data_IF_890412725893
#
_entry.id   IF_890412725893
#
_cell.length_a   1.000
_cell.length_b   1.000
_cell.length_c   1.000
_cell.angle_alpha   90.00
_cell.angle_beta   90.00
_cell.angle_gamma   90.00
#
_symmetry.space_group_name_H-M   'P 1'
#
loop_
_entity.id
_entity.type
_entity.pdbx_description
1 polymer ?
#
# COMPACT_ATOMS: atom_id res chain seq x y z
N UNK A 1 -16.61 -13.24 -15.69
CA UNK A 1 -15.49 -12.41 -15.37
C UNK A 1 -15.71 -11.81 -14.03
N UNK A 2 -16.55 -11.97 -13.46
CA UNK A 2 -16.48 -12.05 -11.92
C UNK A 2 -15.36 -12.68 -10.75
N UNK A 3 -15.31 -14.16 -11.04
CA UNK A 3 -13.98 -15.35 -10.27
C UNK A 3 -12.66 -14.50 -10.27
N UNK A 4 -12.31 -14.12 -11.11
CA UNK A 4 -10.49 -13.69 -11.50
C UNK A 4 -10.86 -12.63 -10.26
N UNK A 5 -11.78 -11.60 -10.21
CA UNK A 5 -11.25 -9.84 -9.81
C UNK A 5 -11.92 -10.64 -8.16
N UNK A 6 -12.78 -11.89 -7.63
CA UNK A 6 -12.87 -12.31 -6.32
C UNK A 6 -11.67 -13.06 -5.70
N UNK A 7 -11.02 -13.83 -6.51
CA UNK A 7 -9.97 -14.39 -6.21
C UNK A 7 -9.04 -13.44 -5.84
N UNK A 8 -8.77 -12.36 -6.39
CA UNK A 8 -7.39 -11.52 -5.82
C UNK A 8 -7.75 -10.77 -5.11
N UNK A 9 -9.29 -10.32 -4.73
CA UNK A 9 -9.32 -9.79 -3.47
C UNK A 9 -8.92 -10.58 -2.13
N UNK A 10 -9.48 -12.08 -2.46
CA UNK A 10 -9.82 -12.98 -1.05
C UNK A 10 -8.12 -12.83 -0.80
N UNK A 11 -7.26 -12.85 -2.17
CA UNK A 11 -5.59 -13.38 -1.48
C UNK A 11 -5.20 -12.05 -1.12
N UNK A 12 -5.42 -10.73 -1.28
CA UNK A 12 -5.02 -9.60 -0.11
C UNK A 12 -5.99 -9.53 1.00
N UNK A 13 -7.86 -9.84 0.79
CA UNK A 13 -8.23 -10.04 2.26
C UNK A 13 -7.53 -10.74 3.51
N UNK A 14 -6.66 -12.43 2.86
CA UNK A 14 -6.27 -13.49 3.49
C UNK A 14 -4.71 -12.84 4.05
N UNK A 15 -3.77 -11.58 3.26
CA UNK A 15 -2.93 -11.00 3.65
C UNK A 15 -3.15 -10.39 4.73
N UNK A 16 -4.27 -9.30 4.84
CA UNK A 16 -4.51 -8.27 5.70
C UNK A 16 -4.77 -9.41 7.28
N UNK A 17 -5.68 -9.95 6.83
CA UNK A 17 -6.01 -10.66 8.22
C UNK A 17 -4.33 -11.13 8.67
N UNK A 18 -3.99 -11.81 8.26
CA UNK A 18 -2.47 -12.16 8.64
C UNK A 18 -1.46 -11.00 8.88
N UNK A 19 -1.17 -10.05 8.43
CA UNK A 19 -0.55 -8.91 9.29
C UNK A 19 -0.93 -7.86 10.28
N UNK A 20 -2.49 -8.48 10.36
CA UNK A 20 -3.27 -7.33 11.12
C UNK A 20 -3.33 -8.20 12.64
N UNK A 21 -2.83 -9.78 12.78
CA UNK A 21 -2.71 -10.65 13.89
C UNK A 21 -3.90 -10.68 14.52
N UNK A 22 -3.29 -11.65 15.62
CA UNK A 22 -4.57 -11.98 16.57
C UNK A 22 -5.20 -10.99 17.18
N UNK A 23 -4.81 -9.76 17.25
CA UNK A 23 -5.69 -8.47 17.67
C UNK A 23 -6.56 -8.29 16.42
N UNK A 24 -6.32 -8.38 15.24
CA UNK A 24 -7.44 -7.66 14.14
C UNK A 24 -6.74 -6.20 13.93
N UNK A 25 -5.57 -5.58 14.45
CA UNK A 25 -5.58 -4.39 13.65
C UNK A 25 -3.98 -4.55 14.20
N UNK A 26 -3.39 -4.16 13.55
CA UNK A 26 -1.72 -4.04 13.15
C UNK A 26 -2.10 -2.40 12.39
N UNK A 27 -1.23 -1.59 13.29
CA UNK A 27 -0.56 -0.26 12.54
C UNK A 27 0.98 -0.07 13.30
N UNK A 28 1.89 -0.08 12.20
CA UNK A 28 3.16 0.62 12.36
C UNK A 28 3.70 1.42 10.60
N UNK A 29 4.39 2.96 11.51
CA UNK A 29 4.93 3.96 10.98
C UNK A 29 6.94 3.37 10.66
N UNK A 30 7.13 3.37 9.53
CA UNK A 30 8.56 2.89 9.31
C UNK A 30 8.88 4.37 8.15
N UNK A 31 10.34 4.57 7.83
CA UNK A 31 10.80 6.25 7.46
C UNK A 31 12.13 4.92 7.00
N UNK A 32 12.51 5.67 6.02
CA UNK A 32 13.97 5.13 5.44
C UNK A 32 14.24 6.79 4.62
N UNK A 33 15.63 6.98 4.44
CA UNK A 33 16.21 8.09 3.32
C UNK A 33 17.17 7.83 2.60
N UNK A 34 16.15 8.79 1.48
CA UNK A 34 17.26 8.62 0.35
C UNK A 34 18.91 9.22 0.22
N UNK A 35 19.60 9.21 -0.61
CA UNK A 35 20.94 9.46 -0.87
C UNK A 35 20.55 10.75 -0.39
N UNK A 36 20.13 11.69 -0.77
CA UNK A 36 20.18 13.25 -0.44
C UNK A 36 19.66 13.25 0.81
N UNK A 37 19.36 12.47 1.60
CA UNK A 37 18.40 13.17 3.15
C UNK A 37 17.03 13.20 2.95
N UNK A 38 16.37 13.04 1.73
CA UNK A 38 14.94 13.29 1.92
C UNK A 38 14.65 11.82 2.40
N UNK A 39 13.26 11.47 3.56
CA UNK A 39 12.84 10.72 4.18
C UNK A 39 11.05 10.39 3.45
N UNK A 40 11.25 9.28 2.85
CA UNK A 40 10.13 8.58 2.60
C UNK A 40 9.36 7.94 3.97
N UNK A 41 8.78 8.21 4.35
CA UNK A 41 7.56 7.93 5.42
C UNK A 41 6.46 7.14 5.43
N UNK A 42 6.14 6.29 5.83
CA UNK A 42 5.04 5.21 5.37
C UNK A 42 4.02 4.75 7.06
N UNK A 43 3.00 4.64 6.89
CA UNK A 43 2.29 3.97 8.14
C UNK A 43 1.58 3.42 7.50
N UNK A 44 1.66 1.98 7.77
CA UNK A 44 0.47 0.88 7.35
C UNK A 44 -0.19 0.16 8.44
N UNK A 45 -1.32 0.99 8.02
CA UNK A 45 -2.49 -0.20 8.87
C UNK A 45 -3.35 -0.79 8.32
N UNK A 46 -3.14 -2.42 8.81
CA UNK A 46 -4.03 -3.50 8.66
C UNK A 46 -5.27 -3.57 9.90
N UNK A 47 -6.49 -3.39 9.32
CA UNK A 47 -7.61 -3.60 10.22
C UNK A 47 -8.16 -5.04 9.46
N UNK A 48 -8.34 -6.19 10.29
CA UNK A 48 -9.28 -6.46 10.01
C UNK A 48 -10.14 -7.34 11.56
N UNK A 49 -11.02 -6.24 12.25
CA UNK A 49 -11.69 -5.84 13.50
C UNK A 49 -13.14 -6.60 12.59
N UNK A 50 -13.35 -6.28 11.12
CA UNK A 50 -14.71 -7.17 10.40
C UNK A 50 -13.95 -7.74 9.60
N UNK A 51 -14.16 -9.22 10.28
CA UNK A 51 -13.23 -10.62 9.40
C UNK A 51 -13.97 -10.51 7.98
N UNK A 52 -15.04 -10.39 7.38
CA UNK A 52 -15.88 -10.28 5.88
C UNK A 52 -14.99 -8.97 5.58
N UNK A 53 -14.68 -8.21 6.08
CA UNK A 53 -14.51 -7.19 5.16
C UNK A 53 -13.11 -6.35 5.68
N UNK A 54 -11.89 -7.13 5.40
CA UNK A 54 -10.65 -6.63 6.06
C UNK A 54 -10.09 -5.41 5.10
N UNK A 55 -9.57 -4.55 5.72
CA UNK A 55 -9.27 -3.10 4.91
C UNK A 55 -7.42 -2.90 5.31
N UNK A 56 -6.75 -2.31 4.30
CA UNK A 56 -5.09 -2.22 4.76
C UNK A 56 -5.06 -0.73 4.06
N UNK A 57 -4.56 0.87 5.07
CA UNK A 57 -4.74 1.66 4.36
C UNK A 57 -2.62 2.02 4.33
N UNK A 58 -2.22 2.33 3.17
CA UNK A 58 -1.02 2.60 2.96
C UNK A 58 -0.84 4.41 3.09
N UNK A 59 -0.04 5.33 4.26
CA UNK A 59 -0.08 6.30 4.05
C UNK A 59 1.01 6.84 4.01
N UNK A 60 1.66 7.82 3.34
CA UNK A 60 2.56 8.46 2.89
C UNK A 60 2.75 9.59 3.43
N UNK A 61 1.73 10.35 4.33
CA UNK A 61 1.89 11.35 5.33
C UNK A 61 3.41 11.17 5.86
N UNK A 62 4.23 12.64 5.88
CA UNK A 62 5.66 12.53 6.19
C UNK A 62 6.34 12.27 5.04
N UNK A 63 6.05 12.31 4.46
CA UNK A 63 7.38 11.78 3.42
C UNK A 63 7.81 13.56 2.38
N UNK A 64 8.78 13.41 2.09
CA UNK A 64 9.97 14.95 2.24
C UNK A 64 8.70 15.19 1.19
N UNK A 65 8.98 16.77 0.82
CA UNK A 65 8.57 17.59 -0.46
C UNK A 65 8.85 17.29 -1.75
N UNK A 66 8.22 17.33 -2.66
CA UNK A 66 8.60 17.27 -4.35
C UNK A 66 9.96 17.94 -4.16
N UNK A 67 10.91 17.31 -5.08
CA UNK A 67 12.77 17.65 -5.27
C UNK A 67 12.57 18.61 -6.86
N UNK A 68 13.62 19.53 -6.35
CA UNK A 68 14.04 19.96 -8.22
C UNK A 68 14.63 19.37 -8.67
N UNK A 69 15.39 17.54 -8.58
CA UNK A 69 15.98 16.55 -9.13
C UNK A 69 15.15 15.84 -9.54
N UNK A 70 15.75 14.91 -10.03
CA UNK A 70 14.45 13.57 -10.78
C UNK A 70 14.40 12.20 -10.28
N UNK A 71 14.58 12.98 -8.64
CA UNK A 71 13.77 11.27 -7.69
C UNK A 71 12.68 11.54 -7.61
N UNK A 72 11.93 12.45 -8.04
CA UNK A 72 10.51 12.11 -7.85
C UNK A 72 9.49 11.08 -8.64
N UNK A 73 8.56 11.20 -7.83
CA UNK A 73 7.87 9.55 -8.17
C UNK A 73 6.15 10.18 -8.56
N UNK A 74 5.87 9.92 -10.15
CA UNK A 74 4.52 10.34 -10.18
C UNK A 74 3.35 9.38 -9.76
N UNK A 75 2.62 9.57 -9.42
CA UNK A 75 1.60 9.05 -8.52
C UNK A 75 1.74 8.05 -9.05
N UNK A 76 1.29 7.75 -10.35
CA UNK A 76 0.90 6.35 -10.96
C UNK A 76 1.94 5.28 -10.66
N UNK A 77 3.26 5.87 -10.28
CA UNK A 77 4.51 4.61 -10.34
C UNK A 77 4.45 4.58 -8.72
N UNK A 78 4.20 5.20 -7.73
CA UNK A 78 3.99 5.55 -6.66
C UNK A 78 2.68 4.45 -5.93
N UNK A 79 1.92 4.34 -6.64
CA UNK A 79 0.30 3.40 -6.93
C UNK A 79 1.17 2.21 -7.21
N UNK A 80 1.31 1.84 -8.47
CA UNK A 80 2.38 0.75 -8.98
C UNK A 80 3.22 -0.16 -8.06
N UNK A 81 4.20 0.70 -7.72
CA UNK A 81 5.35 0.32 -6.67
C UNK A 81 4.28 -0.47 -5.56
N UNK A 82 3.22 0.35 -4.79
CA UNK A 82 2.57 -0.39 -3.50
C UNK A 82 1.95 -1.45 -3.83
N UNK A 83 1.24 -1.62 -5.09
CA UNK A 83 0.40 -2.76 -5.75
C UNK A 83 1.46 -4.25 -5.77
N UNK A 84 3.11 -3.48 -6.60
CA UNK A 84 4.11 -4.71 -6.69
C UNK A 84 4.08 -5.15 -5.11
N UNK A 85 4.52 -4.33 -4.21
CA UNK A 85 5.08 -4.80 -2.65
C UNK A 85 3.67 -5.75 -2.44
N UNK A 86 2.67 -5.23 -2.53
CA UNK A 86 1.34 -6.20 -1.93
C UNK A 86 1.28 -7.54 -3.23
N UNK A 87 1.43 -7.58 -4.26
CA UNK A 87 1.74 -8.71 -4.94
C UNK A 87 2.60 -9.97 -4.48
N UNK A 88 4.08 -9.12 -4.10
CA UNK A 88 5.10 -9.73 -3.22
C UNK A 88 4.90 -10.86 -2.17
N UNK A 89 3.73 -9.95 -1.15
CA UNK A 89 3.34 -10.34 0.12
C UNK A 89 2.35 -11.43 -0.53
N UNK A 90 1.46 -11.48 -1.40
CA UNK A 90 0.61 -12.57 -1.39
C UNK A 90 1.08 -13.93 -2.06
N UNK A 91 1.82 -14.27 -1.32
CA UNK A 91 2.23 -16.14 -1.60
C UNK A 91 1.51 -17.31 -2.21
N UNK A 92 0.97 -16.37 -3.01
CA UNK A 92 -0.06 -17.23 -4.05
C UNK A 92 -0.51 -16.77 -5.52
N UNK A 93 -0.67 -17.45 -6.18
CA UNK A 93 -0.13 -17.68 -8.15
C UNK A 93 -1.69 -16.58 -8.22
N UNK A 94 -2.02 -15.21 -7.90
CA UNK A 94 -3.21 -14.66 -8.05
C UNK A 94 -2.43 -13.73 -8.97
N UNK A 95 -3.47 -13.36 -9.99
CA UNK A 95 -3.21 -12.18 -11.45
C UNK A 95 -3.83 -10.99 -10.76
N UNK A 96 -2.83 -10.05 -10.72
CA UNK A 96 -2.73 -8.78 -10.20
C UNK A 96 -4.13 -8.50 -11.44
N UNK A 97 -5.05 -7.67 -10.59
CA UNK A 97 -6.48 -6.99 -11.25
C UNK A 97 -7.11 -6.45 -10.47
N UNK A 98 -7.94 -5.70 -10.73
CA UNK A 98 -9.06 -4.40 -10.48
C UNK A 98 -8.95 -4.66 -8.71
N UNK A 99 -9.32 -5.84 -8.82
CA UNK A 99 -10.13 -6.83 -7.12
C UNK A 99 -8.70 -6.82 -6.03
N UNK A 100 -7.75 -6.97 -6.44
CA UNK A 100 -6.30 -6.99 -5.46
C UNK A 100 -7.00 -5.38 -4.87
N UNK A 101 -7.40 -4.23 -5.26
CA UNK A 101 -7.17 -3.04 -4.78
C UNK A 101 -8.45 -2.85 -4.20
N UNK A 102 -9.96 -3.40 -4.08
CA UNK A 102 -10.80 -3.14 -3.17
C UNK A 102 -10.51 -2.89 -1.96
N UNK A 103 -10.01 -4.25 -1.11
CA UNK A 103 -9.29 -3.65 -0.01
C UNK A 103 -8.34 -2.60 0.41
N UNK A 104 -7.71 -2.03 -0.71
CA UNK A 104 -6.48 -1.10 -0.28
C UNK A 104 -6.85 0.41 -0.16
N UNK A 105 -6.89 1.36 0.93
CA UNK A 105 -6.48 2.68 0.43
C UNK A 105 -5.21 2.89 0.37
N UNK A 106 -4.61 3.88 -0.21
CA UNK A 106 -3.49 4.32 -0.55
C UNK A 106 -3.45 6.05 -0.19
N UNK A 107 -3.05 6.71 0.32
CA UNK A 107 -3.05 8.20 0.80
C UNK A 107 -1.56 8.76 0.70
N UNK A 108 -1.29 9.53 -0.64
CA UNK A 108 -0.29 10.11 -1.19
C UNK A 108 0.01 12.07 -1.03
N UNK A 109 0.29 12.55 -0.32
CA UNK A 109 -0.19 13.57 -0.10
C UNK A 109 0.33 14.60 -1.40
N UNK A 110 -0.50 15.49 -2.12
CA UNK A 110 0.34 16.33 -3.19
C UNK A 110 1.59 17.19 -2.70
N UNK A 111 2.44 17.41 -3.83
CA UNK A 111 3.85 18.13 -3.81
C UNK A 111 4.16 17.07 -2.92
N UNK A 112 4.25 16.19 -2.53
CA UNK A 112 5.83 15.35 -2.05
C UNK A 112 6.56 14.48 -3.04
N UNK A 113 7.78 14.29 -2.40
CA UNK A 113 8.28 13.21 -3.62
C UNK A 113 7.41 11.91 -4.07
N UNK A 114 6.93 11.56 -3.73
CA UNK A 114 5.61 10.14 -4.31
C UNK A 114 4.19 10.92 -4.87
N UNK A 115 4.11 12.09 -5.14
CA UNK A 115 3.04 13.12 -5.57
C UNK A 115 3.32 14.50 -5.85
N UNK A 116 4.41 14.60 -6.79
CA UNK A 116 4.95 15.72 -7.70
C UNK A 116 3.31 16.57 -8.22
N UNK A 117 3.74 17.72 -8.34
CA UNK A 117 2.71 18.47 -8.91
C UNK A 117 2.94 18.82 -10.46
#
# INVERSE_FOLDING_TARGET
MGFLQQNARRAIERLIVNLAGKNGLLTTTREDCMDNGDVIRVTITADASVPEHPLIRIDFTGTAGESSGNINAPLAITRAAVLYCLRCLVDEPVALNAGCLEPVSIIIPEGSLLNPS
#
